data_IF_155089955590
#
_entry.id   IF_155089955590
#
_cell.length_a   1.000
_cell.length_b   1.000
_cell.length_c   1.000
_cell.angle_alpha   90.00
_cell.angle_beta   90.00
_cell.angle_gamma   90.00
#
_symmetry.space_group_name_H-M   'P 1'
#
loop_
_entity.id
_entity.type
_entity.pdbx_description
1 polymer ?
#
# COMPACT_ATOMS: atom_id res chain seq x y z
N UNK A 1 13.71 13.05 20.57
CA UNK A 1 14.59 13.73 20.29
C UNK A 1 13.93 13.67 18.48
N UNK A 2 13.93 14.71 17.99
CA UNK A 2 12.89 15.22 16.62
C UNK A 2 13.78 15.40 15.33
N UNK A 3 12.99 14.75 14.51
CA UNK A 3 13.50 14.32 13.10
C UNK A 3 13.14 14.92 11.71
N UNK A 4 13.97 15.92 11.31
CA UNK A 4 12.78 17.04 10.00
C UNK A 4 13.56 16.17 8.72
N UNK A 5 12.36 15.91 8.17
CA UNK A 5 12.31 14.70 7.14
C UNK A 5 12.03 15.21 5.96
N UNK A 6 11.98 15.27 4.66
CA UNK A 6 11.29 15.67 3.07
C UNK A 6 10.85 14.24 2.55
N UNK A 7 9.50 13.99 1.71
CA UNK A 7 8.74 13.27 1.13
C UNK A 7 9.11 13.59 -0.42
N UNK A 8 8.53 15.20 -0.48
CA UNK A 8 8.43 15.56 -1.81
C UNK A 8 9.83 15.54 -2.66
N UNK A 9 9.64 16.06 -3.99
CA UNK A 9 8.20 16.48 -4.50
C UNK A 9 7.08 15.84 -4.61
N UNK A 10 5.94 16.58 -4.11
CA UNK A 10 4.51 15.92 -4.16
C UNK A 10 4.14 16.67 -5.06
N UNK A 11 3.17 15.47 -6.32
CA UNK A 11 2.58 16.64 -7.48
C UNK A 11 1.18 16.98 -6.54
N UNK A 12 0.77 18.46 -7.23
CA UNK A 12 -0.23 19.12 -7.25
C UNK A 12 -1.33 18.63 -8.82
N UNK A 13 -2.70 19.44 -8.52
CA UNK A 13 -3.36 19.70 -9.90
C UNK A 13 -2.75 20.99 -10.89
N UNK A 14 -1.79 22.10 -10.06
CA UNK A 14 -0.86 22.37 -10.71
C UNK A 14 0.41 22.38 -10.20
N UNK A 15 1.43 21.69 -10.79
CA UNK A 15 2.81 22.26 -10.46
C UNK A 15 3.49 20.82 -9.38
N UNK A 16 4.38 21.30 -8.23
CA UNK A 16 4.95 20.58 -7.21
C UNK A 16 4.64 21.32 -6.17
N UNK A 17 4.69 20.30 -5.34
CA UNK A 17 5.11 21.25 -3.61
C UNK A 17 6.14 20.09 -3.07
N UNK A 18 7.04 20.52 -1.74
CA UNK A 18 7.68 19.74 -1.21
C UNK A 18 6.97 19.68 0.14
N UNK A 19 6.64 18.63 0.16
CA UNK A 19 6.30 18.16 1.92
C UNK A 19 7.64 17.82 2.89
N UNK A 20 7.49 18.51 4.01
CA UNK A 20 8.08 18.29 5.43
C UNK A 20 7.35 17.45 6.07
N UNK A 21 8.31 16.87 7.23
CA UNK A 21 7.47 15.82 8.29
C UNK A 21 8.38 16.19 9.58
N UNK A 22 7.98 16.69 10.62
CA UNK A 22 8.58 16.54 12.02
C UNK A 22 8.12 15.33 12.68
N UNK A 23 8.77 14.45 13.03
CA UNK A 23 8.82 13.26 13.86
C UNK A 23 9.73 12.63 14.55
N UNK A 24 8.86 12.16 16.03
CA UNK A 24 9.69 11.76 17.28
C UNK A 24 10.66 10.63 16.66
N UNK A 25 11.69 10.51 17.37
CA UNK A 25 12.39 8.94 17.42
C UNK A 25 11.49 7.76 17.83
N UNK A 26 10.30 7.43 18.29
CA UNK A 26 9.54 7.08 18.64
C UNK A 26 8.43 6.69 17.25
N UNK A 27 8.47 7.73 16.19
CA UNK A 27 7.77 7.84 15.21
C UNK A 27 6.31 8.20 15.14
N UNK A 28 6.10 9.38 16.17
CA UNK A 28 5.62 10.12 16.60
C UNK A 28 5.11 11.65 15.70
N UNK A 29 3.95 11.60 14.34
CA UNK A 29 4.02 12.07 13.65
C UNK A 29 3.41 13.56 14.05
N UNK A 30 4.67 15.21 13.94
CA UNK A 30 3.62 16.32 13.89
C UNK A 30 2.41 16.68 12.49
N UNK A 31 1.57 17.65 12.21
CA UNK A 31 1.20 17.65 10.87
C UNK A 31 2.43 18.08 10.08
N UNK A 32 1.87 17.81 8.54
CA UNK A 32 2.94 17.70 7.56
C UNK A 32 3.06 19.01 7.17
N UNK A 33 4.05 19.67 6.49
CA UNK A 33 4.36 21.07 6.25
C UNK A 33 4.73 21.00 4.73
N UNK A 34 3.90 21.71 3.83
CA UNK A 34 4.14 21.62 2.75
C UNK A 34 4.31 23.36 2.46
N UNK A 35 5.73 23.61 1.82
CA UNK A 35 6.63 24.55 1.17
C UNK A 35 7.01 24.23 0.22
N UNK A 36 7.65 25.31 -0.96
CA UNK A 36 8.64 25.28 -1.94
C UNK A 36 9.86 25.16 -2.40
N UNK A 37 10.70 25.34 -0.99
CA UNK A 37 11.73 25.58 -0.54
C UNK A 37 12.30 24.81 0.75
N UNK A 38 13.38 23.90 0.72
CA UNK A 38 13.61 23.59 2.11
C UNK A 38 14.01 23.73 3.08
N UNK A 39 14.90 25.72 2.67
CA UNK A 39 14.29 26.24 4.17
C UNK A 39 13.40 26.77 4.55
N UNK A 40 12.74 27.27 3.96
CA UNK A 40 11.03 27.59 4.32
C UNK A 40 10.45 26.57 5.23
N UNK A 41 10.47 25.41 4.25
CA UNK A 41 9.90 24.19 5.21
C UNK A 41 10.70 23.75 6.56
N UNK A 42 11.74 23.56 6.46
CA UNK A 42 12.64 23.40 7.90
C UNK A 42 12.23 24.49 8.94
N UNK A 43 12.37 25.97 8.37
CA UNK A 43 12.05 26.74 9.24
C UNK A 43 10.37 27.13 9.96
N UNK A 44 9.41 26.23 8.85
CA UNK A 44 8.29 26.08 9.96
C UNK A 44 7.93 24.88 10.65
N UNK A 45 8.66 23.97 10.51
CA UNK A 45 8.97 22.93 11.58
C UNK A 45 9.62 23.27 12.41
N UNK A 46 10.73 24.00 12.86
CA UNK A 46 11.66 24.69 13.76
C UNK A 46 10.74 25.28 14.65
N UNK A 47 9.24 26.05 14.20
CA UNK A 47 8.55 26.83 15.08
C UNK A 47 8.22 25.96 16.47
N UNK A 48 8.81 26.63 17.44
CA UNK A 48 8.32 26.00 19.24
C UNK A 48 9.29 25.21 19.65
N UNK A 49 10.42 25.18 18.76
CA UNK A 49 11.26 24.07 19.21
C UNK A 49 12.74 24.19 19.27
N UNK A 50 13.06 23.92 20.04
CA UNK A 50 14.95 24.29 19.88
C UNK A 50 16.28 23.43 19.69
N UNK A 51 16.91 23.78 18.69
CA UNK A 51 17.18 23.66 17.38
C UNK A 51 18.72 22.23 17.74
N UNK A 52 18.68 22.22 19.09
CA UNK A 52 19.80 21.04 19.80
C UNK A 52 18.71 19.55 20.01
N UNK A 53 17.38 19.62 19.89
CA UNK A 53 16.97 19.07 20.12
C UNK A 53 15.83 17.98 18.82
N UNK A 54 16.45 18.50 17.67
CA UNK A 54 16.22 18.59 16.53
C UNK A 54 17.34 17.72 15.76
N UNK A 55 17.33 16.71 14.50
CA UNK A 55 18.56 16.67 13.52
C UNK A 55 17.13 16.53 12.59
N UNK A 56 18.44 16.66 11.45
CA UNK A 56 17.73 16.11 10.29
C UNK A 56 18.02 15.65 8.92
N UNK A 57 17.09 14.43 8.42
CA UNK A 57 18.08 13.89 7.67
C UNK A 57 19.22 14.30 6.22
N UNK A 58 19.80 13.50 5.69
CA UNK A 58 20.67 13.99 4.92
C UNK A 58 20.48 14.84 3.55
N UNK A 59 19.27 14.67 3.26
CA UNK A 59 19.09 15.17 2.06
C UNK A 59 18.45 16.87 2.21
N UNK A 60 18.49 17.04 3.61
CA UNK A 60 18.11 18.46 4.32
C UNK A 60 19.56 19.01 4.50
N UNK A 61 20.70 18.32 4.47
CA UNK A 61 21.99 18.87 5.51
C UNK A 61 22.35 20.41 4.77
N UNK A 62 21.61 20.91 3.92
CA UNK A 62 22.39 22.31 3.51
C UNK A 62 21.79 23.34 4.43
N UNK A 63 20.15 23.32 3.80
CA UNK A 63 19.27 24.17 4.77
C UNK A 63 19.20 23.41 5.85
N UNK A 64 19.59 22.85 6.27
CA UNK A 64 19.71 22.13 8.30
C UNK A 64 20.92 23.11 9.04
N UNK A 65 22.28 23.11 7.81
CA UNK A 65 23.58 23.93 8.13
C UNK A 65 23.12 25.45 8.57
N UNK A 66 22.16 25.87 7.24
CA UNK A 66 21.65 27.50 7.58
C UNK A 66 20.72 27.52 8.59
N UNK A 67 20.09 26.58 9.22
CA UNK A 67 19.33 27.00 10.80
C UNK A 67 19.80 26.36 12.05
N UNK A 68 20.85 26.09 11.84
CA UNK A 68 21.81 25.07 13.07
C UNK A 68 21.52 24.25 13.56
N UNK A 69 20.71 23.38 12.38
CA UNK A 69 20.60 22.09 12.74
C UNK A 69 21.24 20.99 12.51
N UNK A 70 21.60 20.26 13.25
CA UNK A 70 22.44 18.32 12.83
C UNK A 70 21.70 17.68 11.92
N UNK A 71 23.07 17.02 11.46
CA UNK A 71 22.42 16.22 10.43
C UNK A 71 22.34 14.71 11.10
N UNK A 72 21.54 13.54 10.44
CA UNK A 72 21.57 12.17 11.25
C UNK A 72 20.65 11.39 10.49
N UNK A 73 20.89 10.32 10.31
CA UNK A 73 20.59 9.44 9.85
C UNK A 73 18.70 8.72 11.26
N UNK A 74 18.17 9.13 10.03
CA UNK A 74 16.47 8.92 10.54
C UNK A 74 16.54 7.26 11.59
N UNK A 75 15.53 7.04 12.44
CA UNK A 75 15.83 6.26 13.02
C UNK A 75 14.31 5.60 12.44
N UNK A 76 14.69 4.60 12.47
CA UNK A 76 13.66 3.25 11.59
C UNK A 76 11.73 3.10 12.03
N UNK A 77 11.88 4.13 13.27
CA UNK A 77 10.05 4.30 13.64
C UNK A 77 10.14 5.65 12.67
N UNK A 78 10.84 6.58 12.59
CA UNK A 78 10.38 7.65 11.60
C UNK A 78 10.33 7.54 10.22
N UNK A 79 11.49 6.88 10.03
CA UNK A 79 11.08 5.89 8.27
C UNK A 79 10.18 5.53 8.12
N UNK A 80 9.36 4.59 9.11
CA UNK A 80 8.01 4.11 8.90
C UNK A 80 6.73 4.80 8.63
N UNK A 81 7.20 5.94 10.07
CA UNK A 81 5.87 7.03 9.91
C UNK A 81 5.80 7.83 8.59
N UNK A 82 7.72 8.21 7.97
CA UNK A 82 7.16 8.78 6.96
C UNK A 82 6.74 8.06 5.58
N UNK A 83 7.05 6.76 5.38
CA UNK A 83 6.48 5.46 4.85
C UNK A 83 4.94 5.82 4.70
N UNK A 84 4.25 5.66 5.80
CA UNK A 84 2.62 5.54 6.18
C UNK A 84 2.14 6.94 5.59
N UNK A 85 2.72 7.92 6.05
CA UNK A 85 2.56 9.28 5.13
C UNK A 85 2.40 9.69 4.15
N UNK A 86 3.70 9.18 3.58
CA UNK A 86 3.25 9.09 2.28
C UNK A 86 2.40 8.07 0.95
N UNK A 87 1.69 7.17 1.96
CA UNK A 87 1.20 5.98 1.20
C UNK A 87 -0.63 7.17 1.35
N UNK A 88 -0.53 7.42 2.13
CA UNK A 88 -1.29 7.99 2.48
C UNK A 88 -1.99 9.79 1.94
N UNK A 89 -0.72 10.29 1.89
CA UNK A 89 -0.80 11.12 0.92
C UNK A 89 -1.24 10.66 -0.86
N UNK A 90 -0.38 9.84 -1.20
CA UNK A 90 -0.86 9.34 -2.82
C UNK A 90 -2.10 8.82 -2.69
N UNK A 91 -2.77 8.11 -1.88
CA UNK A 91 -4.05 7.47 -1.61
C UNK A 91 -5.10 9.09 -1.62
N UNK A 92 -4.70 10.11 -0.79
CA UNK A 92 -5.36 11.68 -1.41
C UNK A 92 -5.48 11.55 -2.47
N UNK A 93 -4.38 11.49 -3.43
CA UNK A 93 -4.44 12.06 -4.86
C UNK A 93 -5.34 11.24 -5.48
N UNK A 94 -5.69 10.23 -4.98
CA UNK A 94 -6.04 8.61 -6.06
C UNK A 94 -7.85 8.86 -5.61
N UNK A 95 -8.13 9.34 -4.13
CA UNK A 95 -9.68 9.07 -3.74
C UNK A 95 -9.52 8.32 -2.89
N UNK A 96 -8.23 7.71 -2.29
CA UNK A 96 -8.51 6.57 -1.51
C UNK A 96 -8.39 7.18 0.24
N UNK A 97 -8.65 8.72 -0.10
CA UNK A 97 -8.22 8.96 1.96
C UNK A 97 -9.65 8.93 2.49
N UNK A 98 -11.13 8.54 2.16
CA UNK A 98 -11.58 7.59 2.81
C UNK A 98 -11.56 6.57 3.32
N UNK A 99 -10.89 5.82 3.35
CA UNK A 99 -10.10 4.35 3.62
C UNK A 99 -9.13 4.82 5.63
N UNK A 100 -8.84 6.13 5.89
CA UNK A 100 -8.08 6.21 6.65
C UNK A 100 -6.50 5.71 7.01
N UNK A 101 -5.88 6.78 7.49
CA UNK A 101 -4.52 6.20 7.49
C UNK A 101 -4.02 5.07 8.78
N UNK A 102 -4.93 4.33 9.65
CA UNK A 102 -5.04 3.14 10.15
C UNK A 102 -4.78 1.91 9.14
N UNK A 103 -5.36 1.86 7.61
CA UNK A 103 -5.53 1.01 6.93
C UNK A 103 -4.04 1.19 5.91
N UNK A 104 -4.05 2.49 5.44
CA UNK A 104 -2.59 2.89 4.72
C UNK A 104 -1.02 1.77 5.82
N UNK A 105 -1.36 2.08 7.06
CA UNK A 105 -0.46 1.39 7.76
C UNK A 105 -0.46 -0.29 7.12
N UNK A 106 -1.81 -1.12 7.33
CA UNK A 106 -1.82 -2.44 7.34
C UNK A 106 -1.41 -3.08 5.70
N UNK A 107 -1.95 -1.84 5.18
CA UNK A 107 -1.53 -2.76 3.74
C UNK A 107 -0.32 -2.76 3.44
N UNK A 108 0.54 -1.49 3.93
CA UNK A 108 1.92 -1.04 4.03
C UNK A 108 2.69 -2.71 4.32
N UNK A 109 2.24 -3.39 5.48
CA UNK A 109 2.66 -4.44 6.07
C UNK A 109 2.63 -5.62 5.37
N UNK A 110 0.80 -5.79 4.99
CA UNK A 110 0.67 -6.66 4.22
C UNK A 110 1.07 -7.07 2.64
N UNK A 111 1.17 -5.62 2.44
CA UNK A 111 2.39 -5.82 0.99
C UNK A 111 3.52 -6.20 0.75
N UNK A 112 4.51 -5.86 1.76
CA UNK A 112 5.09 -5.89 2.24
C UNK A 112 5.38 -7.58 2.18
N UNK A 113 4.51 -8.27 3.25
CA UNK A 113 4.89 -9.48 3.54
C UNK A 113 4.34 -10.59 2.13
N UNK A 114 3.26 -10.15 1.15
CA UNK A 114 2.90 -10.67 0.15
C UNK A 114 4.08 -10.26 -1.16
N UNK A 115 4.39 -9.15 -0.80
CA UNK A 115 5.59 -9.41 -2.48
C UNK A 115 6.71 -9.65 -1.93
N UNK A 116 7.53 -9.67 -0.36
CA UNK A 116 8.41 -11.07 -0.21
C UNK A 116 8.35 -12.42 -0.43
N UNK A 117 6.92 -13.07 -0.11
CA UNK A 117 6.30 -14.34 -0.33
C UNK A 117 6.69 -14.54 -1.88
N UNK A 118 6.50 -13.66 -2.80
CA UNK A 118 5.92 -13.68 -4.21
C UNK A 118 5.38 -14.99 -4.40
N UNK A 119 4.03 -14.77 -4.34
CA UNK A 119 3.43 -16.21 -4.32
C UNK A 119 2.65 -16.03 -6.03
N UNK A 120 3.31 -15.12 -7.10
CA UNK A 120 3.18 -15.12 -8.73
C UNK A 120 3.99 -15.87 -9.20
N UNK A 121 5.75 -16.24 -8.30
CA UNK A 121 6.46 -17.34 -8.22
C UNK A 121 6.03 -18.74 -8.59
N UNK A 122 4.81 -19.27 -7.74
CA UNK A 122 4.15 -20.55 -8.31
C UNK A 122 3.09 -20.43 -8.53
N UNK A 123 1.68 -19.41 -8.39
CA UNK A 123 1.06 -19.35 -9.28
C UNK A 123 0.42 -18.31 -10.28
N UNK A 124 0.48 -18.92 -11.58
CA UNK A 124 -0.51 -17.33 -12.18
C UNK A 124 -1.38 -17.17 -12.58
N UNK A 125 -2.31 -16.14 -13.22
CA UNK A 125 -3.30 -15.35 -12.61
C UNK A 125 -4.60 -16.06 -13.37
N UNK A 126 -4.53 -17.45 -14.22
CA UNK A 126 -5.62 -17.99 -14.68
C UNK A 126 -5.85 -19.41 -13.76
N UNK A 127 -5.08 -19.26 -12.58
CA UNK A 127 -5.01 -20.20 -11.11
C UNK A 127 -6.28 -19.65 -10.02
N UNK A 128 -7.29 -19.91 -9.89
CA UNK A 128 -8.41 -19.21 -8.75
C UNK A 128 -7.91 -20.04 -7.33
N UNK A 129 -7.93 -19.03 -7.02
CA UNK A 129 -7.81 -19.61 -5.07
C UNK A 129 -9.13 -19.19 -4.79
N UNK A 130 -9.63 -20.51 -3.95
CA UNK A 130 -10.38 -20.15 -3.09
C UNK A 130 -10.61 -19.49 -1.81
N UNK A 131 -11.35 -17.89 -1.55
CA UNK A 131 -11.26 -17.06 -0.77
C UNK A 131 -12.26 -17.34 0.08
N UNK A 132 -12.57 -17.69 1.41
CA UNK A 132 -13.84 -18.33 2.04
C UNK A 132 -13.65 -17.00 2.97
N UNK A 133 -14.70 -16.25 3.23
CA UNK A 133 -14.81 -14.80 4.14
C UNK A 133 -16.08 -15.47 5.32
N UNK A 134 -15.58 -15.36 6.44
CA UNK A 134 -16.53 -15.31 7.86
C UNK A 134 -16.87 -14.27 8.63
N UNK A 135 -18.12 -13.71 9.12
CA UNK A 135 -18.03 -12.62 9.58
C UNK A 135 -19.18 -11.38 9.20
N UNK A 136 -18.94 -10.28 9.05
CA UNK A 136 -19.68 -8.93 8.44
C UNK A 136 -20.55 -9.53 7.03
N UNK A 137 -18.99 -9.82 6.26
CA UNK A 137 -18.96 -10.26 4.93
C UNK A 137 -18.68 -11.46 4.12
N UNK A 138 -19.70 -12.28 4.74
CA UNK A 138 -19.64 -13.72 4.55
C UNK A 138 -20.33 -13.90 3.35
N UNK A 139 -18.87 -14.68 2.23
CA UNK A 139 -18.61 -14.52 0.63
C UNK A 139 -17.55 -15.75 0.84
N UNK A 140 -17.92 -16.37 -0.65
CA UNK A 140 -16.79 -16.72 -1.32
C UNK A 140 -16.47 -16.37 -2.42
N UNK A 141 -15.02 -15.50 -2.10
CA UNK A 141 -14.68 -15.19 -3.44
C UNK A 141 -13.59 -16.20 -4.43
N UNK A 142 -13.69 -16.40 -5.54
CA UNK A 142 -12.56 -16.55 -6.44
C UNK A 142 -11.66 -15.48 -6.75
N UNK A 143 -10.10 -16.50 -5.90
CA UNK A 143 -8.71 -14.96 -5.75
C UNK A 143 -8.36 -15.42 -6.80
N UNK A 144 -7.24 -14.47 -7.39
CA UNK A 144 -6.42 -14.63 -8.17
C UNK A 144 -4.96 -13.67 -7.64
N UNK A 145 -3.69 -14.09 -8.02
CA UNK A 145 -2.45 -13.53 -8.23
C UNK A 145 -2.16 -13.05 -9.34
N UNK A 146 -1.90 -11.81 -9.60
CA UNK A 146 -1.26 -11.72 -10.83
C UNK A 146 0.49 -10.62 -10.53
N UNK A 147 1.07 -10.81 -11.68
CA UNK A 147 2.16 -9.91 -12.01
C UNK A 147 1.88 -10.08 -13.71
N UNK A 148 2.06 -8.42 -13.40
CA UNK A 148 2.40 -7.64 -15.20
C UNK A 148 3.82 -7.47 -15.59
N UNK A 149 3.87 -7.70 -17.32
CA UNK A 149 5.17 -7.24 -17.28
C UNK A 149 5.96 -6.22 -17.31
N UNK A 150 4.76 -5.41 -16.77
CA UNK A 150 5.83 -3.94 -15.98
C UNK A 150 6.08 -3.43 -14.70
N UNK A 151 5.86 -5.14 -13.94
CA UNK A 151 6.18 -5.11 -12.33
C UNK A 151 5.67 -4.73 -11.50
N UNK A 152 4.51 -4.21 -12.23
CA UNK A 152 3.47 -4.22 -11.11
C UNK A 152 2.48 -5.93 -10.73
N UNK A 153 2.33 -6.20 -9.01
CA UNK A 153 1.82 -7.48 -8.94
C UNK A 153 0.46 -6.87 -7.88
N UNK A 154 -0.38 -7.60 -7.61
CA UNK A 154 -1.16 -7.91 -6.51
C UNK A 154 -2.29 -8.65 -6.71
N UNK A 155 -3.14 -8.79 -6.10
CA UNK A 155 -4.02 -9.77 -5.26
C UNK A 155 -5.65 -9.15 -6.30
N UNK A 156 -6.66 -9.80 -6.66
CA UNK A 156 -7.92 -9.78 -7.26
C UNK A 156 -8.43 -10.76 -6.44
N UNK A 157 -10.02 -10.44 -5.97
CA UNK A 157 -11.11 -11.12 -5.16
C UNK A 157 -12.49 -10.65 -6.31
N UNK A 158 -12.61 -11.85 -6.97
CA UNK A 158 -13.75 -11.81 -7.71
C UNK A 158 -15.13 -12.34 -6.70
N UNK A 159 -16.02 -11.43 -7.20
CA UNK A 159 -17.34 -11.96 -6.29
C UNK A 159 -18.07 -12.90 -6.76
N UNK A 160 -18.07 -13.48 -8.14
CA UNK A 160 -18.64 -14.41 -8.98
C UNK A 160 -17.25 -15.81 -9.19
N UNK A 161 -18.19 -17.11 -9.01
CA UNK A 161 -17.02 -18.15 -8.96
C UNK A 161 -17.51 -18.38 -10.64
N UNK A 162 -16.01 -18.40 -10.95
CA UNK A 162 -15.75 -18.50 -12.86
C UNK A 162 -15.55 -17.07 -13.49
N UNK A 163 -15.58 -16.53 -12.64
CA UNK A 163 -15.24 -14.88 -12.57
C UNK A 163 -13.42 -14.66 -13.92
N UNK A 164 -12.21 -15.44 -13.27
CA UNK A 164 -11.27 -15.67 -14.33
C UNK A 164 -11.72 -16.07 -15.48
N UNK A 165 -12.24 -17.60 -15.53
CA UNK A 165 -12.55 -18.37 -17.00
C UNK A 165 -13.81 -17.09 -18.01
N UNK A 166 -14.05 -15.98 -17.18
CA UNK A 166 -14.90 -15.43 -18.07
C UNK A 166 -14.01 -14.06 -18.51
N UNK A 167 -13.11 -13.47 -17.82
CA UNK A 167 -12.02 -12.69 -17.91
C UNK A 167 -10.89 -13.32 -19.12
N UNK A 168 -10.72 -14.62 -18.81
CA UNK A 168 -9.88 -15.26 -19.84
C UNK A 168 -10.91 -15.28 -21.82
N UNK A 169 -12.16 -15.52 -21.39
CA UNK A 169 -12.91 -15.37 -22.68
C UNK A 169 -12.97 -13.64 -23.12
N UNK A 170 -13.40 -12.90 -22.49
CA UNK A 170 -13.48 -11.71 -22.79
C UNK A 170 -12.13 -11.36 -23.18
N UNK A 171 -11.05 -11.14 -22.85
CA UNK A 171 -9.26 -11.05 -23.25
C UNK A 171 -9.37 -11.75 -24.58
N UNK A 172 -9.64 -12.73 -24.80
CA UNK A 172 -9.10 -14.16 -26.26
C UNK A 172 -10.27 -12.80 -27.11
N UNK A 173 -11.21 -12.08 -26.89
CA UNK A 173 -12.22 -11.60 -27.58
C UNK A 173 -11.94 -10.11 -27.71
N UNK A 174 -11.29 -9.70 -27.29
CA UNK A 174 -10.38 -8.47 -27.59
C UNK A 174 -11.50 -7.54 -26.69
N UNK A 175 -12.15 -7.69 -25.78
CA UNK A 175 -13.00 -7.32 -24.70
C UNK A 175 -12.31 -6.70 -23.38
N UNK A 176 -10.86 -6.47 -23.16
CA UNK A 176 -10.33 -6.17 -22.13
C UNK A 176 -10.55 -4.66 -21.24
N UNK A 177 -11.70 -3.59 -22.39
CA UNK A 177 -12.51 -2.69 -21.09
C UNK A 177 -13.65 -3.35 -20.55
N UNK A 178 -14.16 -4.50 -21.31
CA UNK A 178 -15.22 -4.99 -20.35
C UNK A 178 -15.16 -6.11 -19.01
N UNK A 179 -13.87 -6.13 -18.98
CA UNK A 179 -13.70 -6.72 -17.72
C UNK A 179 -13.55 -6.20 -16.68
N UNK A 180 -13.45 -4.68 -17.19
CA UNK A 180 -13.96 -3.93 -15.56
C UNK A 180 -15.01 -3.37 -15.31
N UNK A 181 -15.91 -4.10 -15.61
CA UNK A 181 -17.71 -4.16 -15.62
C UNK A 181 -17.75 -5.57 -14.25
N UNK A 182 -16.33 -6.53 -14.40
CA UNK A 182 -16.60 -7.64 -13.67
C UNK A 182 -16.61 -7.53 -11.90
N UNK A 183 -17.58 -7.61 -11.26
CA UNK A 183 -17.86 -7.50 -9.72
C UNK A 183 -16.04 -7.98 -9.04
N UNK A 184 -14.77 -7.00 -8.65
CA UNK A 184 -14.24 -7.78 -8.17
C UNK A 184 -13.63 -6.33 -7.19
N UNK A 185 -12.99 -6.80 -5.56
CA UNK A 185 -12.05 -6.08 -5.18
C UNK A 185 -10.42 -6.16 -5.11
N UNK A 186 -9.80 -5.61 -5.23
CA UNK A 186 -8.34 -5.95 -5.81
C UNK A 186 -7.37 -4.86 -5.31
N UNK A 187 -6.37 -5.34 -5.10
CA UNK A 187 -5.11 -4.24 -4.75
C UNK A 187 -4.01 -4.67 -5.51
N UNK A 188 -3.35 -3.57 -6.28
CA UNK A 188 -1.94 -3.70 -7.29
C UNK A 188 -1.06 -2.98 -5.82
N UNK A 189 -0.04 -3.15 -6.62
CA UNK A 189 1.31 -2.73 -5.47
C UNK A 189 1.73 -2.05 -7.10
N UNK A 190 1.68 -0.55 -6.79
CA UNK A 190 2.17 0.48 -7.64
C UNK A 190 3.62 0.49 -7.90
N UNK A 191 4.48 1.29 -9.30
CA UNK A 191 5.59 1.80 -9.14
C UNK A 191 5.74 3.61 -8.71
N UNK A 192 4.32 3.76 -8.54
CA UNK A 192 3.91 5.48 -8.93
C UNK A 192 2.81 5.86 -7.78
N UNK A 193 3.45 7.04 -6.90
CA UNK A 193 4.20 8.31 -7.16
C UNK A 193 5.34 7.87 -6.73
N UNK A 194 7.02 8.28 -7.25
CA UNK A 194 7.88 7.69 -6.82
C UNK A 194 8.22 8.15 -5.33
N UNK A 195 7.84 9.59 -4.88
CA UNK A 195 8.02 9.89 -3.74
C UNK A 195 7.01 9.00 -2.25
N UNK A 196 6.10 8.16 -2.75
CA UNK A 196 5.79 7.35 -2.07
C UNK A 196 6.42 5.91 -1.91
N UNK A 197 6.92 5.39 -2.85
CA UNK A 197 7.76 4.57 -3.46
C UNK A 197 8.73 4.34 -2.76
N UNK A 198 9.45 5.80 -2.93
CA UNK A 198 11.06 5.91 -1.84
C UNK A 198 10.71 6.01 -0.69
N UNK A 199 9.84 6.58 -0.50
CA UNK A 199 9.34 6.51 1.26
C UNK A 199 9.02 4.81 1.99
N UNK A 200 8.82 4.73 1.08
CA UNK A 200 8.50 2.69 0.94
C UNK A 200 9.99 2.07 1.47
N UNK A 201 10.81 2.49 0.01
CA UNK A 201 11.71 1.58 0.18
C UNK A 201 12.79 1.82 1.57
N UNK A 202 12.46 3.76 1.43
CA UNK A 202 13.67 3.59 2.72
C UNK A 202 13.36 3.12 4.12
N UNK A 203 12.31 2.99 4.35
CA UNK A 203 11.58 2.36 5.52
C UNK A 203 11.71 0.50 5.66
N UNK A 204 12.49 -0.22 4.70
CA UNK A 204 12.60 -1.15 4.46
C UNK A 204 11.44 -2.27 4.22
N UNK A 205 10.68 -1.15 3.66
CA UNK A 205 9.00 -1.89 3.36
C UNK A 205 9.08 -2.38 1.64
N UNK A 206 8.69 -3.02 0.98
CA UNK A 206 8.48 -3.05 -0.41
C UNK A 206 8.12 -1.95 -1.15
N UNK A 207 8.65 -1.59 -2.10
CA UNK A 207 9.13 -0.64 -2.96
C UNK A 207 8.26 -0.43 -3.75
N UNK A 208 6.47 -0.20 -3.69
CA UNK A 208 5.22 -0.39 -4.46
C UNK A 208 4.26 -0.34 -3.53
N UNK A 209 3.84 0.98 -4.03
CA UNK A 209 2.94 1.64 -3.45
C UNK A 209 1.53 0.73 -3.65
N UNK A 210 0.78 0.25 -2.45
CA UNK A 210 -0.66 -0.67 -2.40
C UNK A 210 -1.61 0.54 -2.49
N UNK A 211 -2.33 -0.18 -3.53
CA UNK A 211 -3.61 0.20 -4.45
C UNK A 211 -4.71 -0.19 -4.17
N UNK A 212 -5.50 -0.23 -2.77
CA UNK A 212 -6.95 -0.91 -2.98
C UNK A 212 -7.92 -0.35 -4.16
N UNK A 213 -8.38 -1.43 -4.94
CA UNK A 213 -9.38 -0.53 -6.00
C UNK A 213 -10.82 -1.75 -6.17
N UNK A 214 -11.50 -1.58 -6.50
CA UNK A 214 -12.86 -1.87 -6.79
C UNK A 214 -13.45 -1.51 -8.29
N UNK A 215 -13.90 -2.87 -8.71
CA UNK A 215 -14.22 -2.71 -10.01
C UNK A 215 -15.83 -3.25 -10.03
N UNK A 216 -16.75 -3.39 -11.25
CA UNK A 216 -18.21 -3.61 -11.67
C UNK A 216 -18.64 -2.82 -12.66
N UNK A 217 -20.20 -2.88 -12.42
CA UNK A 217 -20.78 -2.16 -13.37
C UNK A 217 -20.67 -0.66 -13.33
N UNK A 218 -20.56 -0.09 -12.30
CA UNK A 218 -20.31 0.97 -12.78
C UNK A 218 -19.09 2.07 -12.94
N UNK A 219 -18.30 0.86 -12.94
CA UNK A 219 -16.93 1.38 -13.52
C UNK A 219 -16.06 0.93 -11.95
N UNK A 220 -14.87 1.69 -11.82
CA UNK A 220 -13.85 1.66 -11.26
C UNK A 220 -13.55 2.09 -10.02
N UNK A 221 -13.81 1.81 -8.53
CA UNK A 221 -14.30 2.73 -7.80
C UNK A 221 -13.22 2.53 -6.51
N UNK A 222 -13.89 2.91 -5.37
CA UNK A 222 -13.18 2.76 -3.48
C UNK A 222 -13.58 1.88 -3.08
N UNK A 223 -12.68 0.90 -2.47
CA UNK A 223 -13.43 -0.43 -1.76
C UNK A 223 -14.01 0.49 -0.40
N UNK A 224 -15.00 -0.41 0.34
CA UNK A 224 -15.47 0.41 1.76
C UNK A 224 -14.61 -0.05 2.81
N UNK A 225 -14.28 0.38 3.66
CA UNK A 225 -13.99 -0.28 4.91
C UNK A 225 -13.39 -1.73 5.17
N UNK A 226 -15.09 -2.52 5.18
CA UNK A 226 -14.47 -3.79 5.58
C UNK A 226 -13.78 -4.93 4.11
N UNK A 227 -14.82 -4.02 2.85
CA UNK A 227 -13.01 -4.73 1.98
C UNK A 227 -12.37 -4.40 1.96
N UNK A 228 -11.70 -3.22 2.25
CA UNK A 228 -10.45 -3.05 2.58
C UNK A 228 -9.69 -3.80 3.64
N UNK A 229 -10.33 -4.08 4.77
CA UNK A 229 -9.58 -5.23 5.85
C UNK A 229 -9.50 -6.35 5.22
N UNK A 230 -10.77 -6.99 4.34
CA UNK A 230 -10.68 -7.93 4.08
C UNK A 230 -9.47 -8.24 2.74
N UNK A 231 -9.53 -7.19 1.92
CA UNK A 231 -8.15 -7.23 1.21
C UNK A 231 -6.58 -7.38 2.15
N UNK A 232 -6.51 -6.77 3.32
CA UNK A 232 -5.34 -6.88 3.95
C UNK A 232 -5.24 -8.29 3.95
N UNK A 233 -6.72 -9.16 4.99
CA UNK A 233 -6.13 -10.39 5.34
C UNK A 233 -5.92 -11.24 4.62
N UNK A 234 -6.46 -10.15 2.86
CA UNK A 234 -6.05 -11.86 2.00
C UNK A 234 -4.94 -12.14 1.75
N UNK A 235 -4.31 -10.66 1.24
CA UNK A 235 -2.93 -10.93 0.95
C UNK A 235 -2.01 -11.07 2.08
N UNK A 236 -2.36 -10.79 3.18
CA UNK A 236 -1.19 -11.57 4.52
C UNK A 236 -1.70 -13.11 4.60
N UNK A 237 -2.80 -13.99 3.89
CA UNK A 237 -3.24 -15.13 3.53
C UNK A 237 -2.48 -15.83 3.04
N UNK A 238 -2.41 -15.29 1.75
CA UNK A 238 -1.83 -15.77 0.07
C UNK A 238 -0.37 -15.72 0.46
N UNK A 239 -0.03 -14.23 1.42
CA UNK A 239 1.57 -14.38 1.90
C UNK A 239 2.57 -15.81 2.18
N UNK A 240 1.58 -16.22 3.13
CA UNK A 240 2.12 -17.27 3.85
C UNK A 240 1.61 -18.69 3.16
N UNK A 241 0.78 -19.00 1.82
CA UNK A 241 0.92 -20.09 1.12
C UNK A 241 2.34 -20.72 0.87
N UNK A 242 2.64 -21.58 -0.01
CA UNK A 242 3.60 -22.18 -0.08
C UNK A 242 3.06 -23.71 -1.21
N UNK A 243 4.26 -23.92 -2.04
CA UNK A 243 3.42 -25.44 -2.70
C UNK A 243 3.11 -26.06 -2.15
N UNK A 244 3.91 -26.33 -0.76
CA UNK A 244 3.59 -27.37 0.33
C UNK A 244 2.41 -27.09 1.47
N UNK A 245 1.83 -25.66 1.77
CA UNK A 245 0.97 -25.34 2.21
C UNK A 245 0.08 -24.84 1.41
N UNK A 246 -1.01 -25.09 1.04
CA UNK A 246 -2.11 -24.87 -0.34
C UNK A 246 -2.97 -24.05 0.90
N UNK A 247 -3.26 -23.91 2.20
CA UNK A 247 -3.98 -23.96 3.16
C UNK A 247 -3.52 -23.11 3.81
N UNK A 248 -4.13 -21.49 4.39
CA UNK A 248 -3.91 -21.00 5.25
C UNK A 248 -5.45 -20.18 5.75
N UNK A 249 -5.47 -20.11 7.10
CA UNK A 249 -6.55 -19.03 7.57
C UNK A 249 -5.86 -18.06 7.97
N UNK A 250 -6.66 -16.40 8.13
CA UNK A 250 -5.69 -15.65 8.65
C UNK A 250 -6.92 -14.45 9.33
N UNK A 251 -6.79 -14.56 10.54
CA UNK A 251 -7.84 -13.46 11.23
C UNK A 251 -7.67 -12.18 11.76
N UNK A 252 -8.50 -11.39 11.12
CA UNK A 252 -8.01 -9.99 10.95
C UNK A 252 -9.42 -9.45 11.92
N UNK A 253 -9.12 -8.58 13.04
CA UNK A 253 -10.15 -7.63 13.46
C UNK A 253 -10.08 -5.77 13.00
N UNK A 254 -11.35 -5.56 13.12
CA UNK A 254 -11.56 -4.55 12.52
C UNK A 254 -13.03 -3.36 13.43
N UNK A 255 -12.35 -2.54 14.39
CA UNK A 255 -13.25 -2.31 15.60
C UNK A 255 -13.91 -3.35 16.10
N UNK A 256 -14.93 -3.40 15.78
CA UNK A 256 -15.37 -4.59 16.89
C UNK A 256 -15.88 -5.76 16.17
N UNK A 257 -15.41 -5.97 14.85
CA UNK A 257 -16.09 -6.97 13.94
C UNK A 257 -14.57 -7.66 13.83
N UNK A 258 -14.96 -9.28 13.94
CA UNK A 258 -14.09 -10.21 13.37
C UNK A 258 -13.93 -11.05 12.08
N UNK A 259 -13.20 -11.40 11.57
CA UNK A 259 -13.19 -11.47 10.06
C UNK A 259 -12.50 -12.67 10.04
N UNK A 260 -12.89 -14.16 9.89
CA UNK A 260 -11.67 -14.97 9.13
C UNK A 260 -12.20 -15.21 7.53
N UNK A 261 -10.51 -15.03 7.28
CA UNK A 261 -10.27 -15.44 5.49
C UNK A 261 -9.36 -16.65 5.62
N UNK A 262 -9.90 -17.40 5.27
CA UNK A 262 -9.53 -18.65 4.65
C UNK A 262 -9.09 -18.69 3.34
N UNK A 263 -7.62 -18.94 2.91
CA UNK A 263 -7.64 -18.69 1.58
C UNK A 263 -6.72 -20.72 1.13
N UNK A 264 -7.55 -20.86 -0.39
CA UNK A 264 -7.55 -22.32 -0.56
C UNK A 264 -6.28 -22.18 -1.93
N UNK A 265 -5.22 -22.54 -2.42
CA UNK A 265 -4.69 -22.36 -3.28
C UNK A 265 -4.74 -23.49 -4.40
N UNK A 266 -4.87 -23.45 -5.55
CA UNK A 266 -4.67 -24.69 -6.49
C UNK A 266 -3.45 -25.26 -6.41
N UNK A 267 -3.37 -26.48 -6.65
CA UNK A 267 -1.38 -27.19 -7.13
C UNK A 267 -1.32 -26.29 -7.72
N UNK A 268 0.40 -25.45 -7.84
CA UNK A 268 1.09 -24.88 -8.56
C UNK A 268 1.13 -25.11 -9.64
N UNK A 269 1.52 -23.93 -10.88
CA UNK A 269 1.48 -24.58 -12.33
C UNK A 269 3.21 -23.83 -12.34
N UNK A 270 3.52 -22.87 -11.94
CA UNK A 270 5.08 -22.51 -12.50
C UNK A 270 6.01 -23.04 -12.42
N UNK A 271 6.71 -23.54 -13.17
CA UNK A 271 7.79 -24.09 -13.46
C UNK A 271 8.69 -23.81 -14.71
N UNK A 272 9.91 -22.73 -14.10
CA UNK A 272 10.85 -22.07 -15.03
C UNK A 272 10.78 -20.94 -16.34
#
# INVERSE_FOLDING_TARGET
>A
MLYLLKLGPVPLTQGTTQVYLRISDTGEPAPPVFEAEDEAGMRTLLEGVDTEDVRCEPALAEAGAALGVEVEEPPQAALSSRAAIATFLAWGQRGLSGLGSDKALLFVQAATEYWEARPWAHWDDSQPFEVAVSGPLAHTFEGCVFQTGDGRAGLALYFKPGALQMLMEMQARGQGDAATGLPAIAVTLDTTPAYAVEALSSAGRVPRLPMPLKTGPDGISVPNATEAVLLVAALRAVARLSPAQQEVVSNVVAGDAQMEVRVRAPAPRVRH
#
